data_IF_335066707290
#
_entry.id   IF_335066707290
#
_cell.length_a   1.000
_cell.length_b   1.000
_cell.length_c   1.000
_cell.angle_alpha   90.00
_cell.angle_beta   90.00
_cell.angle_gamma   90.00
#
_symmetry.space_group_name_H-M   'P 1'
#
loop_
_entity.id
_entity.type
_entity.pdbx_description
1 polymer ?
2 non-polymer ?
3 water ?
#
# COMPACT_ATOMS: atom_id res chain seq x y z
N UNK A 12 7.89 -1.40 -16.22
CA UNK A 12 6.73 -2.34 -16.19
C UNK A 12 7.00 -3.44 -15.17
N UNK A 13 8.03 -3.23 -14.36
CA UNK A 13 8.40 -4.17 -13.31
C UNK A 13 7.48 -3.94 -12.12
N UNK A 14 7.11 -2.68 -11.91
CA UNK A 14 6.23 -2.30 -10.83
C UNK A 14 4.81 -2.72 -11.19
N UNK A 15 4.54 -2.77 -12.49
CA UNK A 15 3.23 -3.16 -12.98
C UNK A 15 2.88 -4.56 -12.51
N UNK A 16 3.90 -5.41 -12.39
CA UNK A 16 3.69 -6.78 -11.94
C UNK A 16 3.42 -6.76 -10.44
N UNK A 17 4.14 -5.89 -9.73
CA UNK A 17 3.99 -5.76 -8.28
C UNK A 17 2.58 -5.29 -7.94
N UNK A 18 2.13 -4.26 -8.64
CA UNK A 18 0.80 -3.71 -8.42
C UNK A 18 -0.25 -4.73 -8.82
N UNK A 19 0.03 -5.47 -9.88
CA UNK A 19 -0.90 -6.49 -10.34
C UNK A 19 -1.12 -7.53 -9.26
N UNK A 20 -0.06 -7.84 -8.53
CA UNK A 20 -0.13 -8.82 -7.45
C UNK A 20 -1.05 -8.29 -6.36
N UNK A 21 -0.91 -7.01 -6.03
CA UNK A 21 -1.76 -6.40 -5.01
C UNK A 21 -3.23 -6.52 -5.43
N UNK A 22 -3.52 -6.18 -6.68
CA UNK A 22 -4.89 -6.26 -7.20
C UNK A 22 -5.45 -7.68 -7.06
N UNK A 23 -4.64 -8.67 -7.43
CA UNK A 23 -5.06 -10.07 -7.36
C UNK A 23 -5.38 -10.48 -5.93
N UNK A 24 -4.56 -10.03 -4.98
CA UNK A 24 -4.82 -10.37 -3.58
C UNK A 24 -6.17 -9.79 -3.16
N UNK A 25 -6.40 -8.53 -3.50
CA UNK A 25 -7.66 -7.86 -3.17
C UNK A 25 -8.84 -8.64 -3.75
N UNK A 26 -8.74 -8.98 -5.02
CA UNK A 26 -9.81 -9.74 -5.67
C UNK A 26 -9.98 -11.10 -4.99
N UNK A 27 -8.86 -11.74 -4.62
CA UNK A 27 -8.92 -13.05 -3.98
C UNK A 27 -9.69 -13.02 -2.66
N UNK A 28 -9.70 -11.87 -1.98
CA UNK A 28 -10.42 -11.77 -0.72
C UNK A 28 -11.78 -11.10 -0.90
N UNK A 29 -12.14 -10.85 -2.15
CA UNK A 29 -13.42 -10.23 -2.49
C UNK A 29 -13.59 -8.83 -1.92
N UNK A 30 -12.52 -8.03 -1.94
CA UNK A 30 -12.60 -6.67 -1.44
C UNK A 30 -13.21 -5.81 -2.55
N UNK A 31 -14.29 -5.09 -2.22
CA UNK A 31 -14.97 -4.25 -3.20
C UNK A 31 -14.75 -2.75 -2.96
N UNK A 32 -14.41 -2.40 -1.73
CA UNK A 32 -14.15 -1.00 -1.38
C UNK A 32 -12.71 -0.98 -0.89
N UNK A 33 -11.84 -0.31 -1.63
CA UNK A 33 -10.42 -0.27 -1.29
C UNK A 33 -9.88 1.15 -1.13
N UNK A 34 -9.06 1.35 -0.10
CA UNK A 34 -8.46 2.64 0.13
C UNK A 34 -6.94 2.47 0.08
N UNK A 35 -6.29 3.25 -0.78
CA UNK A 35 -4.84 3.16 -0.93
C UNK A 35 -4.21 4.33 -0.20
N UNK A 36 -3.57 4.01 0.92
CA UNK A 36 -2.92 5.01 1.75
C UNK A 36 -1.51 5.26 1.20
N UNK A 37 -1.30 6.47 0.69
CA UNK A 37 -0.03 6.86 0.10
C UNK A 37 -0.08 6.50 -1.38
N UNK A 38 -1.20 6.83 -2.01
CA UNK A 38 -1.42 6.49 -3.42
C UNK A 38 -0.46 7.05 -4.45
N UNK A 39 0.29 8.09 -4.10
CA UNK A 39 1.22 8.65 -5.07
C UNK A 39 0.47 9.13 -6.31
N UNK A 40 1.04 8.86 -7.48
CA UNK A 40 0.44 9.26 -8.76
C UNK A 40 -0.77 8.41 -9.15
N UNK A 41 -1.16 7.48 -8.28
CA UNK A 41 -2.31 6.64 -8.55
C UNK A 41 -2.11 5.45 -9.46
N UNK A 42 -0.90 4.91 -9.50
CA UNK A 42 -0.64 3.76 -10.36
C UNK A 42 -1.51 2.56 -10.01
N UNK A 43 -1.73 2.35 -8.71
CA UNK A 43 -2.58 1.24 -8.27
C UNK A 43 -4.04 1.57 -8.59
N UNK A 44 -4.41 2.83 -8.39
CA UNK A 44 -5.76 3.29 -8.67
C UNK A 44 -6.15 2.95 -10.11
N UNK A 45 -5.24 3.21 -11.04
CA UNK A 45 -5.49 2.92 -12.45
C UNK A 45 -5.86 1.47 -12.68
N UNK A 46 -5.08 0.56 -12.08
CA UNK A 46 -5.32 -0.87 -12.23
C UNK A 46 -6.63 -1.31 -11.60
N UNK A 47 -6.98 -0.71 -10.46
CA UNK A 47 -8.22 -1.05 -9.78
C UNK A 47 -9.44 -0.68 -10.62
N UNK A 48 -9.37 0.47 -11.29
CA UNK A 48 -10.45 0.94 -12.14
C UNK A 48 -10.71 0.03 -13.34
N UNK A 49 -9.70 -0.74 -13.73
CA UNK A 49 -9.86 -1.64 -14.87
C UNK A 49 -10.62 -2.91 -14.49
N UNK A 50 -10.85 -3.11 -13.20
CA UNK A 50 -11.59 -4.28 -12.72
C UNK A 50 -12.91 -3.81 -12.12
N UNK A 51 -14.01 -4.08 -12.82
CA UNK A 51 -15.34 -3.65 -12.37
C UNK A 51 -15.80 -4.16 -11.00
N UNK A 52 -15.10 -5.14 -10.45
CA UNK A 52 -15.49 -5.67 -9.14
C UNK A 52 -15.25 -4.65 -8.04
N UNK A 53 -14.34 -3.71 -8.27
CA UNK A 53 -14.04 -2.69 -7.26
C UNK A 53 -15.04 -1.54 -7.36
N UNK A 54 -15.95 -1.49 -6.39
CA UNK A 54 -17.01 -0.48 -6.37
C UNK A 54 -16.56 0.90 -5.91
N UNK A 55 -15.67 0.94 -4.92
CA UNK A 55 -15.17 2.20 -4.40
C UNK A 55 -13.66 2.11 -4.34
N UNK A 56 -13.01 3.08 -4.97
CA UNK A 56 -11.55 3.15 -5.03
C UNK A 56 -11.15 4.52 -4.50
N UNK A 57 -10.45 4.55 -3.38
CA UNK A 57 -10.04 5.80 -2.78
C UNK A 57 -8.53 5.91 -2.60
N UNK A 58 -7.96 7.00 -3.10
CA UNK A 58 -6.53 7.23 -2.98
C UNK A 58 -6.27 8.38 -2.02
N UNK A 59 -5.32 8.19 -1.11
CA UNK A 59 -4.96 9.22 -0.14
C UNK A 59 -3.45 9.46 -0.18
N UNK A 60 -3.05 10.72 -0.12
CA UNK A 60 -1.62 11.05 -0.13
C UNK A 60 -1.39 12.25 0.80
N UNK A 61 -0.15 12.40 1.25
CA UNK A 61 0.23 13.49 2.15
C UNK A 61 0.47 14.78 1.39
N UNK A 62 0.81 14.66 0.11
CA UNK A 62 1.11 15.81 -0.73
C UNK A 62 -0.01 16.28 -1.66
N UNK A 63 -0.28 17.58 -1.61
CA UNK A 63 -1.29 18.20 -2.46
C UNK A 63 -0.86 18.10 -3.92
N UNK A 64 0.41 18.41 -4.15
CA UNK A 64 0.98 18.38 -5.49
C UNK A 64 0.88 17.00 -6.13
N UNK A 65 1.17 15.96 -5.35
CA UNK A 65 1.10 14.59 -5.85
C UNK A 65 -0.32 14.24 -6.27
N UNK A 66 -1.28 14.52 -5.40
CA UNK A 66 -2.67 14.23 -5.68
C UNK A 66 -3.13 14.94 -6.95
N UNK A 67 -2.58 16.12 -7.19
CA UNK A 67 -2.93 16.90 -8.37
C UNK A 67 -2.38 16.20 -9.61
N UNK A 68 -1.21 15.58 -9.46
CA UNK A 68 -0.59 14.86 -10.55
C UNK A 68 -1.37 13.57 -10.79
N UNK A 69 -1.83 12.96 -9.71
CA UNK A 69 -2.60 11.72 -9.82
C UNK A 69 -3.86 11.97 -10.62
N UNK A 70 -4.64 12.98 -10.23
CA UNK A 70 -5.88 13.28 -10.94
C UNK A 70 -5.63 13.60 -12.41
N UNK A 71 -4.48 14.19 -12.71
CA UNK A 71 -4.16 14.52 -14.09
C UNK A 71 -3.78 13.24 -14.83
N UNK A 72 -3.00 12.39 -14.17
CA UNK A 72 -2.57 11.13 -14.77
C UNK A 72 -3.75 10.17 -14.95
N UNK A 73 -4.70 10.22 -14.02
CA UNK A 73 -5.87 9.35 -14.10
C UNK A 73 -6.95 9.92 -15.03
N UNK A 74 -6.80 11.18 -15.42
CA UNK A 74 -7.76 11.84 -16.30
C UNK A 74 -9.18 11.66 -15.78
N UNK A 75 -9.32 11.77 -14.46
CA UNK A 75 -10.61 11.59 -13.81
C UNK A 75 -11.74 12.46 -14.36
N UNK A 76 -11.48 13.74 -14.57
CA UNK A 76 -12.51 14.65 -15.08
C UNK A 76 -12.94 14.36 -16.51
N UNK A 77 -12.51 13.22 -17.05
CA UNK A 77 -12.86 12.83 -18.41
C UNK A 77 -13.52 11.46 -18.43
N UNK A 78 -13.40 10.75 -17.32
CA UNK A 78 -14.00 9.42 -17.21
C UNK A 78 -15.51 9.50 -17.26
N UNK A 79 -16.16 8.44 -17.77
CA UNK A 79 -17.62 8.42 -17.85
C UNK A 79 -18.18 8.59 -16.44
N UNK A 80 -19.41 9.07 -16.35
CA UNK A 80 -20.05 9.29 -15.06
C UNK A 80 -19.99 8.09 -14.12
N UNK A 81 -20.30 6.90 -14.62
CA UNK A 81 -20.28 5.70 -13.79
C UNK A 81 -18.89 5.43 -13.21
N UNK A 82 -17.85 5.70 -13.99
CA UNK A 82 -16.48 5.48 -13.55
C UNK A 82 -16.04 6.53 -12.55
N UNK A 83 -16.48 7.76 -12.75
CA UNK A 83 -16.12 8.85 -11.85
C UNK A 83 -16.65 8.60 -10.44
N UNK A 84 -17.83 8.00 -10.34
CA UNK A 84 -18.45 7.73 -9.05
C UNK A 84 -17.74 6.63 -8.24
N UNK A 85 -16.86 5.89 -8.90
CA UNK A 85 -16.13 4.81 -8.24
C UNK A 85 -14.86 5.28 -7.55
N UNK A 86 -14.30 6.40 -8.00
CA UNK A 86 -13.05 6.88 -7.44
C UNK A 86 -13.09 8.20 -6.67
N UNK A 87 -12.28 8.25 -5.62
CA UNK A 87 -12.18 9.42 -4.76
C UNK A 87 -10.72 9.63 -4.35
N UNK A 88 -10.32 10.89 -4.21
CA UNK A 88 -8.96 11.22 -3.80
C UNK A 88 -8.99 12.36 -2.80
N UNK A 89 -8.14 12.29 -1.78
CA UNK A 89 -8.08 13.37 -0.80
C UNK A 89 -6.74 13.38 -0.07
N UNK A 90 -6.39 14.54 0.48
CA UNK A 90 -5.13 14.71 1.18
C UNK A 90 -5.25 14.40 2.67
N UNK A 91 -4.18 13.84 3.22
CA UNK A 91 -4.13 13.49 4.63
C UNK A 91 -2.69 13.30 5.08
N UNK A 92 -2.42 13.64 6.34
CA UNK A 92 -1.09 13.50 6.90
C UNK A 92 -0.87 12.08 7.42
N UNK A 93 -1.93 11.28 7.41
CA UNK A 93 -1.86 9.89 7.87
C UNK A 93 -1.40 9.79 9.32
N UNK A 94 -1.90 10.69 10.16
CA UNK A 94 -1.52 10.70 11.56
C UNK A 94 -2.72 10.74 12.49
N UNK A 95 -3.82 11.31 12.02
CA UNK A 95 -5.01 11.42 12.84
C UNK A 95 -6.19 10.56 12.39
N UNK A 96 -7.14 10.38 13.30
CA UNK A 96 -8.34 9.60 13.04
C UNK A 96 -9.23 10.40 12.09
N UNK A 97 -9.17 10.08 10.80
CA UNK A 97 -9.97 10.77 9.80
C UNK A 97 -11.17 9.88 9.46
N UNK A 98 -12.37 10.40 9.66
CA UNK A 98 -13.60 9.66 9.39
C UNK A 98 -13.65 9.09 7.99
N UNK A 99 -12.94 9.71 7.07
CA UNK A 99 -12.93 9.27 5.68
C UNK A 99 -12.16 7.97 5.47
N UNK A 100 -11.53 7.45 6.53
CA UNK A 100 -10.78 6.20 6.44
C UNK A 100 -11.68 5.00 6.74
N UNK A 101 -12.83 5.28 7.32
CA UNK A 101 -13.78 4.25 7.72
C UNK A 101 -14.61 3.60 6.62
N UNK A 102 -14.99 2.34 6.87
CA UNK A 102 -15.84 1.61 5.95
C UNK A 102 -15.27 0.84 4.77
N UNK A 103 -13.95 0.71 4.69
CA UNK A 103 -13.35 0.00 3.56
C UNK A 103 -13.15 -1.48 3.83
N UNK A 104 -13.15 -2.29 2.77
CA UNK A 104 -12.95 -3.73 2.91
C UNK A 104 -11.45 -4.03 3.04
N UNK A 105 -10.63 -3.21 2.41
CA UNK A 105 -9.19 -3.41 2.46
C UNK A 105 -8.43 -2.11 2.29
N UNK A 106 -7.24 -2.06 2.87
CA UNK A 106 -6.37 -0.91 2.75
C UNK A 106 -5.05 -1.41 2.18
N UNK A 107 -4.49 -0.65 1.25
CA UNK A 107 -3.21 -1.00 0.65
C UNK A 107 -2.19 0.07 1.06
N UNK A 108 -0.97 -0.38 1.32
CA UNK A 108 0.12 0.48 1.76
C UNK A 108 1.35 0.11 0.95
N UNK A 109 1.62 0.86 -0.10
CA UNK A 109 2.75 0.59 -0.98
C UNK A 109 3.75 1.74 -0.98
N UNK A 110 5.01 1.43 -0.74
CA UNK A 110 6.07 2.43 -0.70
C UNK A 110 5.76 3.56 0.28
N UNK A 111 5.42 3.17 1.50
CA UNK A 111 5.09 4.13 2.54
C UNK A 111 5.92 3.95 3.81
N UNK A 112 5.80 2.78 4.44
CA UNK A 112 6.47 2.55 5.72
C UNK A 112 7.97 2.72 5.76
N UNK A 113 8.66 2.40 4.67
CA UNK A 113 10.12 2.54 4.66
C UNK A 113 10.56 4.01 4.67
N UNK A 114 9.61 4.93 4.55
CA UNK A 114 9.93 6.37 4.55
C UNK A 114 9.55 7.08 5.85
N UNK A 115 8.95 6.36 6.78
CA UNK A 115 8.51 6.96 8.04
C UNK A 115 9.48 6.77 9.20
N UNK A 116 9.69 7.82 9.99
CA UNK A 116 10.57 7.70 11.15
C UNK A 116 9.75 7.01 12.24
N UNK A 117 10.39 6.72 13.37
CA UNK A 117 9.73 6.04 14.48
C UNK A 117 8.38 6.63 14.89
N UNK A 118 8.34 7.94 15.11
CA UNK A 118 7.09 8.59 15.52
C UNK A 118 5.99 8.47 14.47
N UNK A 119 6.31 8.80 13.22
CA UNK A 119 5.30 8.73 12.17
C UNK A 119 4.83 7.31 11.89
N UNK A 120 5.74 6.34 12.00
CA UNK A 120 5.38 4.95 11.76
C UNK A 120 4.39 4.47 12.82
N UNK A 121 4.67 4.78 14.08
CA UNK A 121 3.78 4.37 15.16
C UNK A 121 2.40 5.03 14.98
N UNK A 122 2.40 6.30 14.61
CA UNK A 122 1.14 7.01 14.39
C UNK A 122 0.40 6.36 13.22
N UNK A 123 1.12 6.07 12.14
CA UNK A 123 0.52 5.45 10.97
C UNK A 123 -0.06 4.07 11.29
N UNK A 124 0.62 3.31 12.15
CA UNK A 124 0.15 1.99 12.55
C UNK A 124 -1.23 2.08 13.18
N UNK A 125 -1.41 3.06 14.07
CA UNK A 125 -2.70 3.25 14.73
C UNK A 125 -3.75 3.59 13.68
N UNK A 126 -3.42 4.55 12.83
CA UNK A 126 -4.34 4.97 11.77
C UNK A 126 -4.76 3.78 10.90
N UNK A 127 -3.79 2.94 10.58
CA UNK A 127 -4.04 1.78 9.73
C UNK A 127 -4.80 0.63 10.38
N UNK A 128 -4.28 0.11 11.48
CA UNK A 128 -4.89 -1.03 12.14
C UNK A 128 -5.95 -0.75 13.21
N UNK A 129 -6.03 0.49 13.68
CA UNK A 129 -7.03 0.82 14.69
C UNK A 129 -8.12 1.72 14.13
N UNK A 130 -7.73 2.78 13.42
CA UNK A 130 -8.69 3.71 12.84
C UNK A 130 -9.37 3.13 11.59
N UNK A 131 -8.58 2.83 10.57
CA UNK A 131 -9.12 2.28 9.33
C UNK A 131 -9.62 0.85 9.60
N UNK A 132 -8.76 0.05 10.21
CA UNK A 132 -9.08 -1.33 10.58
C UNK A 132 -9.95 -2.12 9.59
N UNK A 133 -9.46 -2.30 8.35
CA UNK A 133 -10.24 -3.05 7.35
C UNK A 133 -10.04 -4.56 7.53
N UNK A 134 -10.89 -5.36 6.89
CA UNK A 134 -10.79 -6.81 7.00
C UNK A 134 -9.43 -7.29 6.50
N UNK A 135 -8.91 -6.62 5.47
CA UNK A 135 -7.60 -6.98 4.91
C UNK A 135 -6.68 -5.77 4.76
N UNK A 136 -5.42 -5.93 5.13
CA UNK A 136 -4.44 -4.86 4.97
C UNK A 136 -3.28 -5.46 4.18
N UNK A 137 -2.87 -4.79 3.11
CA UNK A 137 -1.76 -5.26 2.29
C UNK A 137 -0.63 -4.23 2.37
N UNK A 138 0.51 -4.64 2.91
CA UNK A 138 1.66 -3.74 3.03
C UNK A 138 2.78 -4.26 2.15
N UNK A 139 3.27 -3.41 1.26
CA UNK A 139 4.36 -3.78 0.36
C UNK A 139 5.53 -2.83 0.58
N UNK A 140 6.73 -3.39 0.64
CA UNK A 140 7.92 -2.59 0.86
C UNK A 140 9.12 -3.35 0.29
N UNK A 141 10.17 -2.62 -0.12
CA UNK A 141 11.38 -3.21 -0.68
C UNK A 141 12.08 -4.18 0.27
N UNK A 142 12.77 -5.17 -0.30
CA UNK A 142 13.55 -6.09 0.51
C UNK A 142 14.96 -5.52 0.37
N UNK A 143 15.44 -4.88 1.43
CA UNK A 143 16.76 -4.26 1.37
C UNK A 143 17.88 -5.22 0.97
N UNK A 144 17.79 -6.46 1.41
CA UNK A 144 18.80 -7.47 1.13
C UNK A 144 19.03 -7.68 -0.37
N UNK A 145 17.99 -7.44 -1.16
CA UNK A 145 18.09 -7.60 -2.59
C UNK A 145 19.20 -6.73 -3.18
N UNK A 146 19.40 -5.55 -2.59
CA UNK A 146 20.41 -4.63 -3.09
C UNK A 146 21.83 -5.00 -2.68
N UNK A 147 21.97 -5.99 -1.81
CA UNK A 147 23.30 -6.43 -1.36
C UNK A 147 24.05 -7.10 -2.50
N UNK A 148 23.30 -7.68 -3.44
CA UNK A 148 23.89 -8.36 -4.58
C UNK A 148 24.32 -7.35 -5.64
N UNK A 149 25.62 -7.09 -5.71
CA UNK A 149 26.18 -6.15 -6.67
C UNK A 149 25.98 -6.64 -8.11
N UNK A 155 19.97 6.23 -11.65
CA UNK A 155 21.32 6.17 -11.12
C UNK A 155 21.62 7.32 -10.18
N UNK A 156 20.61 8.14 -9.90
CA UNK A 156 20.77 9.28 -9.01
C UNK A 156 21.39 8.85 -7.67
N UNK A 157 22.28 9.68 -7.14
CA UNK A 157 22.95 9.37 -5.88
C UNK A 157 21.95 9.06 -4.76
N UNK A 158 20.91 9.88 -4.64
CA UNK A 158 19.92 9.64 -3.61
C UNK A 158 19.14 8.35 -3.87
N UNK A 159 18.88 8.06 -5.14
CA UNK A 159 18.15 6.86 -5.50
C UNK A 159 18.98 5.60 -5.33
N UNK A 160 20.29 5.77 -5.15
CA UNK A 160 21.19 4.64 -4.96
C UNK A 160 21.32 4.30 -3.48
N UNK A 161 20.76 5.16 -2.64
CA UNK A 161 20.80 4.97 -1.20
C UNK A 161 19.63 4.10 -0.75
N UNK A 162 19.92 2.87 -0.33
CA UNK A 162 18.88 1.93 0.10
C UNK A 162 18.91 1.63 1.60
N UNK A 163 19.65 2.43 2.36
CA UNK A 163 19.78 2.17 3.79
C UNK A 163 18.47 2.21 4.57
N UNK A 164 17.49 2.95 4.07
CA UNK A 164 16.23 3.02 4.77
C UNK A 164 15.22 1.95 4.41
N UNK A 165 15.62 1.04 3.53
CA UNK A 165 14.74 -0.07 3.19
C UNK A 165 14.92 -1.08 4.32
N UNK A 166 13.91 -1.91 4.53
CA UNK A 166 13.93 -2.89 5.60
C UNK A 166 14.37 -4.25 5.10
N UNK A 167 15.05 -5.00 5.96
CA UNK A 167 15.47 -6.35 5.60
C UNK A 167 14.23 -7.21 5.78
N UNK A 168 14.30 -8.46 5.33
CA UNK A 168 13.16 -9.36 5.48
C UNK A 168 12.87 -9.63 6.95
N UNK A 169 13.92 -9.73 7.76
CA UNK A 169 13.75 -9.99 9.19
C UNK A 169 13.11 -8.78 9.88
N UNK A 170 13.53 -7.59 9.47
CA UNK A 170 12.99 -6.37 10.05
C UNK A 170 11.52 -6.22 9.70
N UNK A 171 11.16 -6.49 8.45
CA UNK A 171 9.77 -6.37 8.05
C UNK A 171 8.88 -7.41 8.73
N UNK A 172 9.32 -8.66 8.74
CA UNK A 172 8.52 -9.71 9.34
C UNK A 172 8.37 -9.53 10.84
N UNK A 173 9.44 -9.09 11.50
CA UNK A 173 9.39 -8.85 12.94
C UNK A 173 8.37 -7.74 13.22
N UNK A 174 8.45 -6.68 12.42
CA UNK A 174 7.53 -5.56 12.54
C UNK A 174 6.09 -6.00 12.30
N UNK A 175 5.88 -6.73 11.21
CA UNK A 175 4.55 -7.20 10.85
C UNK A 175 3.93 -8.09 11.93
N UNK A 176 4.70 -9.06 12.42
CA UNK A 176 4.21 -9.96 13.46
C UNK A 176 3.80 -9.21 14.72
N UNK A 177 4.60 -8.22 15.12
CA UNK A 177 4.29 -7.45 16.31
C UNK A 177 3.04 -6.59 16.18
N UNK A 178 2.91 -5.86 15.07
CA UNK A 178 1.73 -5.03 14.90
C UNK A 178 0.47 -5.88 14.76
N UNK A 179 0.60 -7.01 14.06
CA UNK A 179 -0.52 -7.92 13.87
C UNK A 179 -1.01 -8.38 15.23
N UNK A 180 -0.07 -8.72 16.10
CA UNK A 180 -0.39 -9.18 17.44
C UNK A 180 -0.99 -8.05 18.27
N UNK A 181 -0.39 -6.87 18.19
CA UNK A 181 -0.85 -5.71 18.94
C UNK A 181 -2.27 -5.26 18.56
N UNK A 182 -2.64 -5.42 17.29
CA UNK A 182 -3.95 -4.99 16.83
C UNK A 182 -5.00 -6.07 16.52
N UNK A 183 -4.69 -7.32 16.82
CA UNK A 183 -5.67 -8.37 16.57
C UNK A 183 -5.82 -8.82 15.14
N UNK A 184 -4.70 -8.86 14.42
CA UNK A 184 -4.69 -9.30 13.03
C UNK A 184 -3.76 -10.51 12.94
N UNK A 185 -3.94 -11.30 11.89
CA UNK A 185 -3.07 -12.42 11.63
C UNK A 185 -2.35 -11.94 10.37
N UNK A 186 -1.13 -12.40 10.13
CA UNK A 186 -0.42 -11.95 8.94
C UNK A 186 0.36 -13.06 8.25
N UNK A 187 0.46 -12.96 6.93
CA UNK A 187 1.19 -13.94 6.13
C UNK A 187 2.08 -13.14 5.18
N UNK A 188 3.17 -13.75 4.74
CA UNK A 188 4.11 -13.06 3.87
C UNK A 188 4.22 -13.64 2.48
N UNK A 189 4.49 -12.75 1.53
CA UNK A 189 4.65 -13.11 0.14
C UNK A 189 5.96 -12.54 -0.39
N UNK A 190 6.48 -13.17 -1.44
CA UNK A 190 7.71 -12.74 -2.07
C UNK A 190 7.34 -12.31 -3.48
N UNK A 191 7.35 -11.01 -3.73
CA UNK A 191 7.01 -10.49 -5.05
C UNK A 191 8.26 -10.36 -5.90
N UNK A 192 8.18 -10.87 -7.12
CA UNK A 192 9.32 -10.82 -8.02
C UNK A 192 10.12 -12.11 -7.93
N UNK A 193 11.05 -12.28 -8.86
CA UNK A 193 11.88 -13.48 -8.88
C UNK A 193 12.86 -13.49 -7.70
N UNK A 194 13.01 -14.65 -7.08
CA UNK A 194 13.90 -14.81 -5.94
C UNK A 194 15.35 -14.98 -6.38
N UNK A 195 16.24 -14.21 -5.75
CA UNK A 195 17.66 -14.25 -6.07
C UNK A 195 18.43 -15.09 -5.06
N UNK A 196 18.04 -16.35 -4.95
CA UNK A 196 18.67 -17.30 -4.04
C UNK A 196 18.68 -16.89 -2.56
N UNK A 197 19.78 -16.32 -2.11
CA UNK A 197 19.91 -15.92 -0.71
C UNK A 197 19.50 -14.47 -0.45
N UNK A 198 19.50 -13.65 -1.50
CA UNK A 198 19.14 -12.25 -1.35
C UNK A 198 17.63 -12.01 -1.39
N UNK A 199 16.87 -13.04 -1.73
CA UNK A 199 15.43 -12.91 -1.80
C UNK A 199 14.94 -12.16 -3.02
N UNK A 200 13.67 -11.76 -3.00
CA UNK A 200 13.08 -11.02 -4.12
C UNK A 200 13.23 -9.53 -3.85
N UNK A 201 13.01 -8.69 -4.87
CA UNK A 201 13.12 -7.23 -4.74
C UNK A 201 12.10 -6.60 -3.80
N UNK A 202 10.95 -7.25 -3.68
CA UNK A 202 9.87 -6.74 -2.86
C UNK A 202 9.32 -7.77 -1.90
N UNK A 203 8.86 -7.31 -0.74
CA UNK A 203 8.28 -8.20 0.24
C UNK A 203 6.89 -7.66 0.57
N UNK A 204 5.95 -8.56 0.84
CA UNK A 204 4.58 -8.15 1.12
C UNK A 204 3.98 -8.91 2.28
N UNK A 205 3.26 -8.18 3.13
CA UNK A 205 2.61 -8.79 4.27
C UNK A 205 1.11 -8.60 4.07
N UNK A 206 0.34 -9.67 4.18
CA UNK A 206 -1.10 -9.58 4.03
C UNK A 206 -1.69 -9.83 5.42
N UNK A 207 -2.34 -8.80 5.95
CA UNK A 207 -2.93 -8.87 7.28
C UNK A 207 -4.43 -9.12 7.17
N UNK A 208 -4.94 -10.01 8.02
CA UNK A 208 -6.36 -10.35 8.04
C UNK A 208 -6.90 -10.10 9.44
N UNK A 209 -7.97 -9.31 9.53
CA UNK A 209 -8.57 -8.98 10.82
C UNK A 209 -9.01 -10.25 11.54
N UNK A 210 -8.61 -10.38 12.79
CA UNK A 210 -8.97 -11.55 13.58
C UNK A 210 -7.78 -12.48 13.76
N UNK A 211 -7.84 -13.33 14.78
CA UNK A 211 -6.76 -14.27 15.06
C UNK A 211 -7.16 -15.68 14.60
X LIG B 1 1.64 3.83 -2.42
#
# INVERSE_FOLDING_TARGET
MLKNEETEKKLNLNQQRLGTVVAVLKSVNAKKVIDLGCGEGNLLSLLLKDKSFEQITGVDVSYSVLERAKDRLKIDRLPEMQRKRISLFQSSLVYRDKRFSGYDAATVIEVIEHLDENRLQAFEKVLFEFTRPQTVIVSTPNKEYNFHYGNLFEGNLRHRDHRFEWTRKEFQTWAVKVAEKYGYSVRFLQIGEIDDEFGSPTQMGVFTLGAGGHHHHHH
MG MG
#
